data_IF_085998298024
#
_entry.id   IF_085998298024
#
_cell.length_a   1.000
_cell.length_b   1.000
_cell.length_c   1.000
_cell.angle_alpha   90.00
_cell.angle_beta   90.00
_cell.angle_gamma   90.00
#
_symmetry.space_group_name_H-M   'P 1'
#
loop_
_entity.id
_entity.type
_entity.pdbx_description
1 polymer ?
#
# COMPACT_ATOMS: atom_id res chain seq x y z
N UNK A 1 -10.73 17.22 -60.55
CA UNK A 1 -11.53 17.92 -59.38
C UNK A 1 -11.59 16.47 -58.43
N UNK A 2 -10.74 16.82 -57.59
CA UNK A 2 -10.56 16.08 -56.27
C UNK A 2 -11.59 16.36 -55.39
N UNK A 3 -12.78 15.50 -54.94
CA UNK A 3 -13.77 16.08 -54.17
C UNK A 3 -13.05 16.49 -53.29
N UNK A 4 -13.59 17.82 -52.42
CA UNK A 4 -13.33 17.73 -51.19
C UNK A 4 -13.86 16.89 -50.39
N UNK A 5 -15.31 16.79 -50.40
CA UNK A 5 -15.70 15.44 -49.51
C UNK A 5 -14.69 14.37 -49.14
N UNK A 6 -14.20 14.10 -49.53
CA UNK A 6 -13.15 12.38 -48.67
C UNK A 6 -11.95 13.12 -48.19
N UNK A 7 -11.25 14.69 -48.06
CA UNK A 7 -10.31 14.98 -46.81
C UNK A 7 -11.07 15.16 -45.96
N UNK A 8 -12.24 15.94 -45.31
CA UNK A 8 -12.54 16.08 -44.08
C UNK A 8 -13.44 14.67 -43.14
N UNK A 9 -13.39 13.26 -43.99
CA UNK A 9 -13.65 12.35 -43.57
C UNK A 9 -12.32 11.59 -42.84
N UNK A 10 -11.03 12.04 -43.34
CA UNK A 10 -10.08 11.55 -43.21
C UNK A 10 -9.50 12.49 -41.87
N UNK A 11 -9.80 13.30 -41.61
CA UNK A 11 -9.11 14.36 -40.77
C UNK A 11 -10.11 13.82 -38.67
N UNK A 12 -11.41 13.47 -39.35
CA UNK A 12 -12.19 13.14 -38.08
C UNK A 12 -11.62 11.68 -37.61
N UNK A 13 -10.83 10.83 -38.23
CA UNK A 13 -10.51 9.58 -37.93
C UNK A 13 -9.44 9.66 -37.17
N UNK A 14 -8.45 10.66 -37.52
CA UNK A 14 -6.66 11.05 -36.75
C UNK A 14 -7.21 11.91 -35.25
N UNK A 15 -8.46 12.50 -35.47
CA UNK A 15 -8.41 12.67 -34.09
C UNK A 15 -9.05 12.10 -32.92
N UNK A 16 -9.41 11.11 -33.42
CA UNK A 16 -9.73 10.05 -32.40
C UNK A 16 -9.35 8.73 -32.08
N UNK A 17 -7.92 9.10 -32.63
CA UNK A 17 -6.75 8.12 -32.47
C UNK A 17 -5.79 8.73 -31.56
N UNK A 18 -5.85 9.44 -30.72
CA UNK A 18 -5.01 10.57 -29.83
C UNK A 18 -5.25 10.46 -28.67
N UNK A 19 -6.48 10.14 -28.01
CA UNK A 19 -6.91 10.21 -26.83
C UNK A 19 -7.20 8.67 -26.19
N UNK A 20 -6.27 7.76 -26.28
CA UNK A 20 -5.72 7.04 -25.50
C UNK A 20 -3.87 6.67 -25.11
N UNK A 21 -4.10 7.80 -25.12
CA UNK A 21 -2.52 7.81 -24.13
C UNK A 21 -3.00 7.77 -22.63
N UNK A 22 -2.73 6.06 -21.90
CA UNK A 22 -3.27 6.10 -21.21
C UNK A 22 -1.67 6.20 -20.25
N UNK A 23 -1.43 7.50 -20.10
CA UNK A 23 -0.11 7.71 -19.33
C UNK A 23 -0.70 7.38 -17.71
N UNK A 24 -0.09 5.74 -18.18
CA UNK A 24 -0.14 5.45 -16.49
C UNK A 24 0.60 6.25 -15.52
N UNK A 25 -0.27 6.57 -14.55
CA UNK A 25 0.46 7.51 -13.04
C UNK A 25 1.30 7.00 -12.73
N UNK A 26 2.23 7.36 -13.22
CA UNK A 26 3.90 6.40 -12.65
C UNK A 26 3.97 7.24 -10.64
N UNK A 27 2.95 7.91 -10.57
CA UNK A 27 3.26 7.75 -8.77
C UNK A 27 1.97 7.67 -8.77
N UNK A 28 1.23 6.47 -8.08
CA UNK A 28 0.10 6.72 -7.34
C UNK A 28 -0.22 7.08 -6.09
N UNK A 29 -1.01 8.45 -5.72
CA UNK A 29 -1.18 8.84 -4.61
C UNK A 29 -1.25 7.84 -3.39
N UNK A 30 -0.55 7.25 -2.62
CA UNK A 30 -0.75 6.40 -1.72
C UNK A 30 -0.68 7.09 -0.19
N UNK A 31 -1.28 7.04 0.75
CA UNK A 31 -1.23 7.27 2.00
C UNK A 31 -1.75 6.58 2.88
N UNK A 32 -0.29 5.91 3.58
CA UNK A 32 -0.31 5.29 5.00
C UNK A 32 -1.16 5.79 6.07
N UNK A 33 -2.08 5.13 6.78
CA UNK A 33 -2.89 5.25 8.14
C UNK A 33 -2.72 4.26 8.84
N UNK A 34 -1.76 4.64 10.23
CA UNK A 34 -1.64 3.59 10.83
C UNK A 34 -1.95 4.36 12.98
N UNK A 35 -2.62 4.96 12.88
CA UNK A 35 -3.23 4.98 14.24
C UNK A 35 -3.86 4.06 14.78
N UNK A 36 -5.09 3.02 14.10
CA UNK A 36 -4.56 1.25 14.89
C UNK A 36 -3.80 0.87 15.45
N UNK A 37 -2.42 1.27 15.37
CA UNK A 37 -0.94 0.55 16.04
C UNK A 37 -0.89 0.98 16.67
N UNK A 38 -0.93 2.50 16.85
CA UNK A 38 -1.06 3.40 18.52
C UNK A 38 -1.64 2.36 19.83
N UNK A 39 -2.70 2.44 19.35
CA UNK A 39 -3.39 1.00 20.86
C UNK A 39 -2.68 0.40 21.08
N UNK A 40 -1.73 -0.31 20.49
CA UNK A 40 -0.72 -1.51 20.18
C UNK A 40 0.40 -1.05 20.59
N UNK A 41 0.90 0.41 21.03
CA UNK A 41 2.03 1.08 21.25
C UNK A 41 3.04 0.77 19.90
N UNK A 42 2.64 0.30 18.90
CA UNK A 42 3.40 0.43 17.25
C UNK A 42 3.07 1.69 16.64
N UNK A 43 3.91 1.94 15.41
CA UNK A 43 4.16 2.93 14.52
C UNK A 43 5.16 2.41 13.29
N UNK A 44 4.36 3.02 12.20
CA UNK A 44 4.78 2.48 10.91
C UNK A 44 6.07 3.36 10.47
N UNK A 45 7.32 2.67 10.10
CA UNK A 45 8.59 3.56 9.75
C UNK A 45 8.83 2.90 8.27
N UNK A 46 8.97 3.93 7.55
CA UNK A 46 9.69 3.55 5.97
C UNK A 46 8.97 2.86 5.33
N UNK A 47 7.72 3.18 5.81
CA UNK A 47 6.49 2.44 4.90
C UNK A 47 6.56 2.85 3.28
N UNK A 48 6.64 2.37 2.68
CA UNK A 48 6.35 2.60 1.02
C UNK A 48 5.53 1.75 0.52
N UNK A 49 4.47 1.86 -0.54
CA UNK A 49 3.94 1.00 -1.36
C UNK A 49 4.48 1.61 -2.96
N UNK A 50 4.75 0.35 -3.91
CA UNK A 50 4.76 0.78 -5.37
C UNK A 50 4.19 0.16 -6.23
N UNK A 51 3.57 0.32 -7.47
CA UNK A 51 3.26 -0.20 -8.13
C UNK A 51 4.70 -0.58 -9.64
N UNK A 52 4.80 -2.20 -10.04
CA UNK A 52 5.91 -2.41 -10.53
C UNK A 52 4.79 -3.23 -11.30
N UNK A 53 4.98 -3.04 -13.08
CA UNK A 53 4.44 -3.85 -13.89
C UNK A 53 2.89 -4.45 -13.60
N UNK A 54 1.97 -3.60 -12.85
CA UNK A 54 0.65 -3.83 -12.45
C UNK A 54 0.53 -4.11 -10.59
N UNK A 55 1.86 -4.89 -10.82
CA UNK A 55 1.72 -5.82 -8.82
C UNK A 55 2.24 -4.34 -7.70
N UNK A 56 1.16 -4.44 -6.55
CA UNK A 56 1.37 -3.37 -6.08
C UNK A 56 2.55 -4.14 -4.94
N UNK A 57 3.43 -3.54 -4.46
CA UNK A 57 4.42 -4.06 -3.47
C UNK A 57 4.07 -2.81 -2.24
N UNK A 58 3.99 -3.41 -1.12
CA UNK A 58 3.89 -3.02 -0.23
C UNK A 58 5.11 -3.03 0.90
N UNK A 59 5.97 -2.48 1.57
CA UNK A 59 6.56 -2.39 2.42
C UNK A 59 7.47 -1.49 3.54
N UNK A 60 8.12 -1.73 4.32
CA UNK A 60 8.39 -1.34 5.55
C UNK A 60 8.91 -1.98 7.01
N UNK A 61 8.76 -0.99 7.74
CA UNK A 61 9.09 -1.30 9.10
C UNK A 61 7.96 -1.05 10.13
N UNK A 62 7.79 -1.77 11.40
CA UNK A 62 6.79 -1.81 12.87
C UNK A 62 7.57 -1.68 14.03
N UNK A 63 7.65 -0.64 14.38
CA UNK A 63 8.71 -0.64 15.86
C UNK A 63 7.91 0.03 17.10
N UNK A 64 8.34 -0.40 18.19
CA UNK A 64 7.20 0.33 19.37
C UNK A 64 7.40 1.88 19.56
N UNK A 65 6.41 2.29 20.27
CA UNK A 65 6.83 3.70 20.70
C UNK A 65 7.34 4.05 21.52
N UNK A 66 7.73 3.68 22.73
CA UNK A 66 7.62 3.08 23.81
C UNK A 66 8.87 2.40 24.73
N UNK A 67 9.65 2.94 25.52
CA UNK A 67 10.68 2.49 26.13
C UNK A 67 10.52 0.83 26.89
N UNK A 68 9.25 0.77 27.19
CA UNK A 68 9.06 -0.78 27.53
C UNK A 68 8.10 -1.44 27.12
N UNK A 69 7.42 -1.40 26.31
CA UNK A 69 6.37 -2.23 25.50
C UNK A 69 7.35 -3.85 24.88
N UNK A 70 7.20 -4.63 25.71
CA UNK A 70 7.63 -5.56 25.07
C UNK A 70 6.64 -6.17 24.12
N UNK A 71 6.16 -6.20 22.79
CA UNK A 71 5.68 -6.03 22.07
C UNK A 71 5.71 -8.53 21.26
N UNK A 72 4.69 -8.61 21.67
CA UNK A 72 4.44 -10.42 21.67
C UNK A 72 4.88 -10.18 20.00
N UNK A 73 4.62 -11.69 19.48
CA UNK A 73 4.44 -11.92 18.10
C UNK A 73 2.84 -11.53 17.47
N UNK A 74 2.74 -11.10 16.42
CA UNK A 74 1.60 -11.12 15.33
C UNK A 74 1.85 -10.90 14.05
N UNK A 75 0.94 -10.04 13.66
CA UNK A 75 0.38 -9.64 12.14
C UNK A 75 0.25 -8.23 12.12
N UNK A 76 0.82 -8.12 10.96
CA UNK A 76 0.02 -6.54 10.59
C UNK A 76 -1.31 -6.93 9.66
N UNK A 77 -2.39 -6.63 9.64
CA UNK A 77 -3.30 -6.13 8.98
C UNK A 77 -3.40 -4.79 8.13
N UNK A 78 -3.26 -5.13 6.76
CA UNK A 78 -3.76 -3.99 5.85
C UNK A 78 -5.32 -4.40 4.90
N UNK A 79 -5.58 -2.82 5.44
CA UNK A 79 -7.07 -3.03 4.13
C UNK A 79 -6.45 -1.48 3.56
N UNK A 80 -6.90 -2.14 2.19
CA UNK A 80 -6.44 -1.45 1.13
C UNK A 80 -7.70 -0.53 0.24
N UNK A 81 -7.90 0.64 0.94
CA UNK A 81 -9.28 1.64 0.24
C UNK A 81 -8.68 2.36 -1.22
N UNK A 82 -10.04 2.26 -1.93
CA UNK A 82 -10.00 3.47 -3.01
C UNK A 82 -9.86 4.90 -2.33
N UNK A 83 -9.47 5.86 -2.88
CA UNK A 83 -10.17 7.76 -2.23
C UNK A 83 -11.27 7.44 -2.71
N UNK A 84 -12.37 6.56 -3.03
CA UNK A 84 -13.75 6.91 -2.48
C UNK A 84 -14.04 6.22 -1.19
N UNK A 85 -13.00 5.11 -0.82
CA UNK A 85 -13.12 4.49 0.43
C UNK A 85 -13.75 3.12 0.57
N UNK A 86 -13.66 2.56 -0.78
CA UNK A 86 -14.10 1.35 -0.89
C UNK A 86 -13.24 0.51 -0.99
N UNK A 87 -13.48 -0.92 0.13
CA UNK A 87 -12.45 -1.75 0.18
C UNK A 87 -12.25 -2.38 -1.02
N UNK A 88 -10.83 -2.42 -1.63
CA UNK A 88 -10.33 -3.30 -2.82
C UNK A 88 -9.55 -4.61 -1.94
N UNK A 89 -9.12 -4.72 -0.80
CA UNK A 89 -8.18 -5.94 -0.22
C UNK A 89 -8.22 -5.62 0.71
N UNK A 90 -8.13 -6.83 1.68
CA UNK A 90 -7.60 -6.97 3.33
C UNK A 90 -6.89 -8.15 3.23
N UNK A 91 -5.84 -8.20 3.86
CA UNK A 91 -5.13 -9.08 3.75
C UNK A 91 -3.84 -8.98 5.31
N UNK A 92 -3.63 -10.45 5.73
CA UNK A 92 -2.53 -10.28 7.05
C UNK A 92 -0.42 -10.28 5.99
N UNK A 93 -0.21 -9.77 6.87
CA UNK A 93 1.53 -9.86 6.63
C UNK A 93 2.10 -9.84 7.93
N UNK A 94 2.82 -10.86 7.94
CA UNK A 94 4.10 -11.26 8.86
C UNK A 94 5.16 -10.03 9.02
N UNK A 95 5.65 -9.99 9.80
CA UNK A 95 7.00 -8.95 10.20
C UNK A 95 8.17 -9.70 11.17
N UNK A 96 9.03 -9.55 10.36
CA UNK A 96 10.66 -10.21 11.01
C UNK A 96 11.43 -8.79 11.29
N UNK A 97 11.97 -9.20 12.81
CA UNK A 97 11.78 -10.13 14.07
C UNK A 97 10.45 -10.08 14.57
N UNK A 98 9.84 -10.72 14.96
CA UNK A 98 8.55 -10.59 15.07
C UNK A 98 8.31 -10.52 16.60
N UNK A 99 9.24 -10.41 17.42
CA UNK A 99 9.27 -9.90 19.01
C UNK A 99 9.64 -8.27 18.55
N UNK A 100 9.08 -7.51 19.26
CA UNK A 100 9.28 -5.78 19.07
C UNK A 100 9.85 -5.43 20.39
N UNK A 101 11.10 -4.63 20.65
CA UNK A 101 11.25 -4.13 22.31
C UNK A 101 12.07 -2.82 22.05
N UNK A 102 11.93 -1.74 23.08
CA UNK A 102 12.85 -1.26 23.02
C UNK A 102 13.20 -1.49 24.11
N UNK A 103 14.84 -1.88 23.52
CA UNK A 103 16.12 -1.63 24.87
C UNK A 103 16.55 -0.32 25.14
N UNK A 104 17.52 -0.31 26.29
CA UNK A 104 17.86 1.13 26.74
C UNK A 104 18.67 1.53 25.82
N UNK A 105 19.40 1.12 24.92
CA UNK A 105 19.98 1.24 23.42
C UNK A 105 19.63 1.18 22.39
N UNK A 106 18.68 0.28 21.95
CA UNK A 106 18.09 -0.30 20.15
C UNK A 106 16.97 -0.51 20.25
N UNK A 107 16.34 0.06 19.43
CA UNK A 107 14.63 -0.45 19.08
C UNK A 107 15.32 -1.02 18.20
N UNK A 108 14.39 -2.39 18.04
CA UNK A 108 14.54 -3.73 17.64
C UNK A 108 12.62 -3.55 16.95
N UNK A 109 13.08 -3.35 15.67
CA UNK A 109 12.16 -3.28 14.58
C UNK A 109 12.15 -4.35 13.88
N UNK A 110 10.62 -4.71 13.59
CA UNK A 110 10.15 -5.69 12.57
C UNK A 110 9.91 -5.25 10.61
N UNK A 111 10.65 -5.66 10.17
CA UNK A 111 10.58 -5.33 8.67
C UNK A 111 9.15 -6.52 7.90
N UNK A 112 8.60 -5.55 7.46
CA UNK A 112 7.88 -7.01 6.44
C UNK A 112 7.68 -6.09 4.83
N UNK A 113 7.40 -7.08 3.99
CA UNK A 113 6.81 -6.78 2.95
C UNK A 113 5.71 -7.94 2.21
N UNK A 114 4.83 -7.24 1.57
CA UNK A 114 3.90 -7.78 0.88
C UNK A 114 3.78 -7.38 -0.70
N UNK A 115 3.14 -8.58 -1.46
CA UNK A 115 3.30 -8.59 -2.71
C UNK A 115 1.81 -8.67 -3.53
N UNK A 116 0.91 -8.17 -3.86
CA UNK A 116 -0.14 -8.29 -4.40
C UNK A 116 -0.67 -8.23 -5.59
N UNK A 117 -1.41 -8.86 -6.25
CA UNK A 117 -1.31 -8.76 -7.86
C UNK A 117 -2.56 -8.22 -8.52
N UNK A 118 -3.46 -8.10 -7.71
CA UNK A 118 -4.96 -8.32 -8.10
C UNK A 118 -5.44 -6.71 -7.31
N UNK A 119 -4.87 -5.38 -7.27
CA UNK A 119 -5.16 -3.97 -7.30
C UNK A 119 -4.41 -3.62 -8.90
N UNK A 120 -5.49 -2.71 -9.22
CA UNK A 120 -4.86 -1.67 -10.47
C UNK A 120 -3.95 -0.58 -10.07
N UNK A 121 -3.19 -0.26 -10.52
CA UNK A 121 -2.45 1.11 -10.47
C UNK A 121 -3.54 2.59 -10.32
N UNK A 122 -3.34 2.95 -9.23
CA UNK A 122 -4.13 3.88 -8.79
C UNK A 122 -3.98 4.68 -7.35
N UNK A 123 -4.51 5.97 -6.77
CA UNK A 123 -4.74 6.20 -5.51
C UNK A 123 -5.07 5.53 -4.43
N UNK A 124 -4.22 5.16 -3.43
CA UNK A 124 -4.84 4.16 -2.13
C UNK A 124 -4.54 4.85 -0.91
N UNK A 125 -5.90 4.38 -0.02
CA UNK A 125 -5.52 4.49 1.17
C UNK A 125 -5.61 3.24 2.38
N UNK A 126 -4.74 3.13 2.49
CA UNK A 126 -3.53 2.10 3.37
C UNK A 126 -3.56 2.13 4.83
N UNK A 127 -4.86 1.70 4.99
CA UNK A 127 -4.57 1.85 6.62
C UNK A 127 -4.49 0.14 7.04
N UNK A 128 -3.43 0.63 8.37
CA UNK A 128 -2.20 -0.89 8.83
C UNK A 128 -2.81 -0.68 10.73
N UNK A 129 -3.53 -2.28 10.88
CA UNK A 129 -3.83 -2.15 12.49
C UNK A 129 -2.38 -3.79 12.39
N UNK A 130 -2.64 -3.80 14.46
CA UNK A 130 -1.99 -4.41 14.65
C UNK A 130 -2.81 -5.85 14.87
N UNK A 131 -2.50 -7.41 14.63
CA UNK A 131 -3.46 -8.43 15.34
C UNK A 131 -2.56 -9.45 15.60
N UNK A 132 -2.75 -9.38 17.24
CA UNK A 132 -2.20 -10.19 18.15
C UNK A 132 -2.45 -12.00 17.54
N UNK A 133 -1.58 -12.72 17.57
CA UNK A 133 -1.63 -13.98 16.91
C UNK A 133 -2.20 -14.48 18.61
N UNK A 134 -3.20 -15.51 18.05
CA UNK A 134 -4.00 -16.19 19.52
C UNK A 134 -3.16 -16.96 19.98
N UNK A 135 -1.88 -16.99 20.61
CA UNK A 135 -1.49 -18.49 20.99
C UNK A 135 -0.01 -17.54 21.84
N UNK A 136 -0.31 -16.62 22.68
CA UNK A 136 0.14 -16.72 24.29
C UNK A 136 -0.08 -15.97 24.97
N UNK A 137 -1.15 -17.51 25.65
CA UNK A 137 -1.78 -17.50 27.15
C UNK A 137 -0.69 -18.63 27.44
N UNK A 138 0.37 -18.04 28.28
CA UNK A 138 1.12 -18.45 29.57
C UNK A 138 1.74 -17.36 30.12
#
# INVERSE_FOLDING_TARGET
MINLSRILISFFFVVLLSACQTTVPTTANIVFEDDALRQHKLELTNATASFNDGILTISGGVWPTQKKPHIACGQLQFQIFDTQGILLKALNANYSPCHLHYGPNTRRTGSFSVVINDIHPQALIIKVSYQKTPHEAH
#
